data_IF_305462915085
#
_entry.id   IF_305462915085
#
_cell.length_a   1.000
_cell.length_b   1.000
_cell.length_c   1.000
_cell.angle_alpha   90.00
_cell.angle_beta   90.00
_cell.angle_gamma   90.00
#
_symmetry.space_group_name_H-M   'P 1'
#
loop_
_entity.id
_entity.type
_entity.pdbx_description
1 polymer ?
#
# COMPACT_ATOMS: atom_id res chain seq x y z
N UNK A 1 -31.82 3.76 -101.59
CA UNK A 1 -31.43 3.53 -100.31
C UNK A 1 -32.17 3.47 -98.34
N UNK A 2 -32.21 2.35 -97.82
CA UNK A 2 -33.21 2.60 -96.64
C UNK A 2 -31.77 2.25 -95.68
N UNK A 3 -31.68 2.81 -94.89
CA UNK A 3 -30.97 2.87 -93.73
C UNK A 3 -32.18 2.09 -92.16
N UNK A 4 -31.08 0.98 -91.87
CA UNK A 4 -31.80 0.33 -90.90
C UNK A 4 -31.07 0.49 -89.57
N UNK A 5 -31.51 0.79 -88.46
CA UNK A 5 -30.49 1.20 -87.28
C UNK A 5 -30.10 -0.47 -86.13
N UNK A 6 -29.28 -0.40 -86.11
CA UNK A 6 -28.30 -1.56 -85.15
C UNK A 6 -28.78 -0.94 -83.54
N UNK A 7 -30.33 -1.82 -83.33
CA UNK A 7 -30.01 -1.76 -82.29
C UNK A 7 -28.94 -2.09 -81.07
N UNK A 8 -28.80 -1.35 -80.34
CA UNK A 8 -27.31 -1.29 -79.78
C UNK A 8 -28.71 -1.28 -78.16
N UNK A 9 -28.19 -2.59 -77.54
CA UNK A 9 -28.36 -2.68 -76.19
C UNK A 9 -28.00 -4.11 -75.66
N UNK A 10 -27.02 -4.01 -74.68
CA UNK A 10 -27.16 -4.68 -73.84
C UNK A 10 -25.69 -5.21 -72.95
N UNK A 11 -25.34 -4.19 -72.65
CA UNK A 11 -23.99 -4.26 -71.80
C UNK A 11 -23.23 -3.08 -71.03
N UNK A 12 -24.44 -2.64 -70.31
CA UNK A 12 -24.50 -1.78 -68.89
C UNK A 12 -25.01 -2.19 -67.51
N UNK A 13 -25.44 -3.12 -67.68
CA UNK A 13 -26.01 -3.53 -66.51
C UNK A 13 -25.28 -4.65 -65.73
N UNK A 14 -24.33 -5.68 -65.96
CA UNK A 14 -23.51 -6.31 -65.62
C UNK A 14 -22.42 -5.61 -64.34
N UNK A 15 -21.49 -3.88 -64.84
CA UNK A 15 -20.50 -3.75 -64.43
C UNK A 15 -21.02 -3.02 -62.88
N UNK A 16 -22.33 -2.53 -63.33
CA UNK A 16 -22.43 -1.75 -61.87
C UNK A 16 -23.14 -2.57 -60.48
N UNK A 17 -23.74 -3.64 -61.09
CA UNK A 17 -24.00 -5.18 -59.83
C UNK A 17 -22.19 -5.20 -59.39
N UNK A 18 -21.30 -5.31 -60.40
CA UNK A 18 -20.04 -5.88 -59.97
C UNK A 18 -19.74 -5.14 -59.02
N UNK A 19 -19.26 -3.55 -59.14
CA UNK A 19 -18.60 -2.61 -58.72
C UNK A 19 -19.46 -2.22 -57.30
N UNK A 20 -20.63 -2.54 -57.30
CA UNK A 20 -21.46 -2.43 -56.08
C UNK A 20 -21.09 -3.19 -54.93
N UNK A 21 -20.87 -4.43 -55.57
CA UNK A 21 -20.52 -5.84 -55.18
C UNK A 21 -18.94 -5.55 -54.44
N UNK A 22 -18.26 -5.47 -54.96
CA UNK A 22 -16.94 -5.15 -54.87
C UNK A 22 -16.56 -3.96 -53.86
N UNK A 23 -17.44 -3.21 -54.22
CA UNK A 23 -17.30 -2.17 -52.87
C UNK A 23 -17.95 -2.72 -51.50
N UNK A 24 -18.99 -3.57 -51.76
CA UNK A 24 -19.50 -3.95 -50.56
C UNK A 24 -18.33 -5.22 -49.80
N UNK A 25 -17.96 -5.99 -50.21
CA UNK A 25 -17.16 -6.76 -50.01
C UNK A 25 -15.84 -6.14 -48.99
N UNK A 26 -15.60 -4.76 -49.79
CA UNK A 26 -14.58 -3.94 -49.40
C UNK A 26 -14.43 -3.28 -48.17
N UNK A 27 -15.84 -3.03 -48.27
CA UNK A 27 -16.61 -2.41 -46.91
C UNK A 27 -16.66 -3.57 -45.44
N UNK A 28 -17.22 -4.44 -46.01
CA UNK A 28 -17.08 -5.67 -45.02
C UNK A 28 -15.61 -6.46 -44.84
N UNK A 29 -14.82 -6.01 -45.39
CA UNK A 29 -13.23 -6.11 -45.57
C UNK A 29 -12.95 -5.50 -44.35
N UNK A 30 -13.18 -4.22 -44.15
CA UNK A 30 -13.18 -2.90 -43.80
C UNK A 30 -13.57 -2.95 -42.09
N UNK A 31 -14.85 -2.91 -42.13
CA UNK A 31 -15.39 -3.54 -41.04
C UNK A 31 -14.77 -4.78 -39.92
N UNK A 32 -14.61 -5.86 -40.59
CA UNK A 32 -14.09 -6.94 -39.90
C UNK A 32 -12.70 -6.38 -39.11
N UNK A 33 -11.99 -5.83 -40.14
CA UNK A 33 -10.41 -5.36 -39.54
C UNK A 33 -11.09 -4.32 -38.69
N UNK A 34 -11.64 -3.13 -39.00
CA UNK A 34 -12.62 -2.59 -37.20
C UNK A 34 -12.85 -3.11 -36.31
N UNK A 35 -13.48 -4.43 -36.37
CA UNK A 35 -14.15 -5.11 -35.46
C UNK A 35 -12.84 -5.64 -34.68
N UNK A 36 -11.99 -6.09 -35.12
CA UNK A 36 -10.43 -7.19 -34.77
C UNK A 36 -10.06 -6.13 -33.74
N UNK A 37 -9.95 -5.27 -34.38
CA UNK A 37 -8.83 -4.01 -34.17
C UNK A 37 -10.06 -3.20 -32.37
N UNK A 38 -10.98 -3.52 -32.43
CA UNK A 38 -11.99 -2.85 -31.35
C UNK A 38 -11.68 -3.59 -30.36
N UNK A 39 -11.82 -5.54 -30.75
CA UNK A 39 -12.31 -6.14 -29.60
C UNK A 39 -10.49 -6.31 -29.24
N UNK A 40 -9.70 -6.77 -29.96
CA UNK A 40 -7.74 -6.36 -29.16
C UNK A 40 -7.49 -4.79 -28.47
N UNK A 41 -8.53 -3.75 -28.74
CA UNK A 41 -8.40 -2.92 -27.46
C UNK A 41 -9.26 -2.70 -26.30
N UNK A 42 -9.91 -3.70 -26.27
CA UNK A 42 -10.94 -4.17 -25.25
C UNK A 42 -10.27 -5.14 -24.39
N UNK A 43 -9.65 -5.74 -24.98
CA UNK A 43 -9.02 -7.19 -23.89
C UNK A 43 -7.01 -6.50 -23.75
N UNK A 44 -6.68 -5.29 -24.29
CA UNK A 44 -5.57 -4.77 -23.83
C UNK A 44 -6.06 -3.55 -22.76
N UNK A 45 -7.01 -2.97 -22.73
CA UNK A 45 -7.76 -2.51 -21.72
C UNK A 45 -8.02 -2.76 -20.48
N UNK A 46 -8.37 -4.28 -20.76
CA UNK A 46 -8.98 -5.51 -19.43
C UNK A 46 -7.74 -5.77 -18.79
N UNK A 47 -6.69 -5.82 -19.77
CA UNK A 47 -5.51 -6.47 -19.58
C UNK A 47 -4.89 -5.44 -18.15
N UNK A 48 -4.91 -3.67 -18.44
CA UNK A 48 -4.31 -2.94 -18.03
C UNK A 48 -4.97 -2.66 -16.94
N UNK A 49 -6.07 -2.40 -16.87
CA UNK A 49 -7.09 -2.19 -15.32
C UNK A 49 -6.53 -3.66 -14.29
N UNK A 50 -6.14 -4.63 -15.17
CA UNK A 50 -6.39 -5.83 -13.97
C UNK A 50 -5.04 -5.20 -13.59
N UNK A 51 -3.96 -5.12 -14.47
CA UNK A 51 -2.48 -4.97 -13.73
C UNK A 51 -2.16 -3.85 -12.81
N UNK A 52 -3.28 -2.61 -13.40
CA UNK A 52 -3.49 -1.26 -12.12
C UNK A 52 -4.23 -1.68 -11.28
N UNK A 53 -4.86 -2.74 -10.75
CA UNK A 53 -5.53 -3.21 -9.45
C UNK A 53 -4.35 -4.02 -8.86
N UNK A 54 -3.53 -5.18 -9.48
CA UNK A 54 -2.68 -5.73 -9.03
C UNK A 54 -1.15 -4.77 -8.54
N UNK A 55 -1.11 -3.67 -9.20
CA UNK A 55 0.16 -2.77 -8.92
C UNK A 55 -0.23 -2.23 -7.53
N UNK A 56 -1.65 -1.70 -7.38
CA UNK A 56 -2.40 -0.76 -6.39
C UNK A 56 -2.23 -1.69 -4.97
N UNK A 57 -2.71 -2.98 -5.41
CA UNK A 57 -2.41 -4.03 -4.30
C UNK A 57 -1.14 -4.47 -3.69
N UNK A 58 -0.27 -4.96 -4.95
CA UNK A 58 1.15 -4.69 -4.30
C UNK A 58 1.46 -3.63 -3.55
N UNK A 59 1.28 -2.19 -3.98
CA UNK A 59 1.92 -0.84 -3.62
C UNK A 59 1.23 -0.67 -2.22
N UNK A 60 0.04 -0.84 -2.22
CA UNK A 60 -0.44 -0.86 -0.72
C UNK A 60 0.04 -2.00 0.22
N UNK A 61 0.05 -3.32 -0.21
CA UNK A 61 0.65 -3.63 0.96
C UNK A 61 2.23 -3.66 1.09
N UNK A 62 3.35 -2.56 0.01
CA UNK A 62 3.65 -2.02 0.18
C UNK A 62 4.29 -1.13 1.27
N UNK A 63 3.10 -0.26 0.48
CA UNK A 63 2.66 0.93 1.68
C UNK A 63 2.34 0.29 3.72
N UNK A 64 1.66 -0.78 3.37
CA UNK A 64 1.40 -1.19 5.18
C UNK A 64 3.35 -1.73 5.62
N UNK A 65 3.97 -2.41 4.99
CA UNK A 65 5.05 -3.13 5.06
C UNK A 65 5.85 -1.92 5.22
N UNK A 66 6.11 -0.82 4.87
CA UNK A 66 7.36 0.43 5.05
C UNK A 66 6.65 1.62 5.79
N UNK A 67 5.63 1.25 6.66
CA UNK A 67 5.77 2.46 7.83
C UNK A 67 5.21 1.54 9.08
N UNK A 68 6.38 1.48 9.58
CA UNK A 68 6.83 0.95 11.19
C UNK A 68 5.43 1.38 12.25
N UNK A 69 4.82 2.68 12.32
CA UNK A 69 4.07 3.05 13.01
C UNK A 69 3.01 2.28 13.21
N UNK A 70 2.20 2.08 11.18
CA UNK A 70 0.94 1.83 10.79
C UNK A 70 0.94 -0.05 11.39
N UNK A 71 2.63 -0.17 10.79
CA UNK A 71 2.26 -1.98 11.42
C UNK A 71 2.26 -1.93 12.78
N UNK A 72 3.13 -1.35 13.72
CA UNK A 72 3.37 -1.40 15.37
C UNK A 72 1.78 -1.30 15.71
N UNK A 73 0.76 -0.03 14.68
CA UNK A 73 -0.69 0.03 15.89
C UNK A 73 -1.25 -1.65 15.15
N UNK A 74 -1.35 -1.93 14.33
CA UNK A 74 -1.72 -2.91 13.51
C UNK A 74 -1.80 -4.07 14.63
N UNK A 75 -0.12 -4.21 14.49
CA UNK A 75 -0.10 -5.35 15.84
C UNK A 75 -0.44 -5.60 16.75
N UNK A 76 -0.09 -4.51 17.61
CA UNK A 76 -1.16 -4.22 18.60
C UNK A 76 -2.43 -4.72 19.11
N UNK A 77 -2.94 -4.87 17.80
CA UNK A 77 -4.40 -5.35 17.96
C UNK A 77 -4.69 -6.44 17.62
N UNK A 78 -3.19 -7.33 17.51
CA UNK A 78 -3.33 -8.94 17.24
C UNK A 78 -3.49 -9.62 18.60
N UNK A 79 -3.79 -11.08 18.03
CA UNK A 79 -3.28 -11.92 20.40
C UNK A 79 -2.25 -11.80 20.31
N UNK A 80 -1.03 -11.40 19.85
CA UNK A 80 0.31 -11.53 20.39
C UNK A 80 0.44 -9.93 20.69
N UNK A 81 0.14 -8.99 20.14
CA UNK A 81 0.55 -7.53 20.31
C UNK A 81 -0.54 -7.24 21.75
N UNK A 82 -1.59 -8.03 22.23
CA UNK A 82 -2.53 -7.89 23.64
C UNK A 82 -1.55 -9.08 24.57
N UNK A 83 -1.26 -10.10 24.05
CA UNK A 83 -0.18 -11.33 24.82
C UNK A 83 1.02 -10.43 25.67
N UNK A 84 1.80 -9.01 24.57
CA UNK A 84 2.72 -8.61 25.27
C UNK A 84 2.53 -7.69 25.70
N UNK A 85 1.17 -6.74 25.53
CA UNK A 85 0.75 -5.83 26.53
C UNK A 85 0.09 -5.89 27.88
N UNK A 86 -0.14 -7.37 28.06
CA UNK A 86 -0.24 -8.16 29.24
C UNK A 86 0.68 -8.37 30.20
N UNK A 87 1.56 -8.77 29.06
CA UNK A 87 3.13 -8.96 30.03
C UNK A 87 4.15 -8.08 30.30
N UNK A 88 4.09 -7.43 29.70
CA UNK A 88 3.99 -5.89 29.88
C UNK A 88 3.09 -4.94 30.95
N UNK A 89 2.07 -5.45 31.66
CA UNK A 89 1.75 -5.06 33.09
C UNK A 89 1.97 -5.48 33.91
N UNK A 90 1.83 -7.12 33.81
CA UNK A 90 2.45 -8.01 35.00
C UNK A 90 3.71 -7.45 35.21
N UNK A 91 4.90 -7.46 34.20
CA UNK A 91 6.15 -7.00 34.79
C UNK A 91 6.88 -6.04 35.02
N UNK A 92 5.58 -4.80 34.85
CA UNK A 92 5.70 -3.31 35.21
C UNK A 92 4.90 -3.27 36.63
N UNK A 93 4.29 -4.06 37.33
CA UNK A 93 3.64 -4.33 38.31
C UNK A 93 2.67 -3.23 37.93
N UNK A 94 2.08 -3.14 37.07
CA UNK A 94 0.48 -2.77 37.04
C UNK A 94 0.80 -1.11 36.86
N UNK A 95 2.26 -0.74 36.89
CA UNK A 95 2.51 0.56 37.33
C UNK A 95 3.09 1.48 35.84
N UNK A 96 2.90 2.71 35.46
CA UNK A 96 3.31 3.22 34.49
C UNK A 96 4.59 3.42 34.40
N UNK A 97 5.60 3.32 33.03
CA UNK A 97 6.82 3.26 33.72
C UNK A 97 7.57 4.69 33.65
N UNK A 98 6.56 6.17 33.57
CA UNK A 98 6.74 7.64 33.44
C UNK A 98 6.51 8.06 34.69
N UNK A 99 5.13 7.86 35.56
CA UNK A 99 4.94 8.89 36.77
C UNK A 99 4.42 7.49 37.90
N UNK A 100 4.98 6.43 37.52
CA UNK A 100 4.15 5.10 38.36
C UNK A 100 3.23 5.18 38.95
N UNK A 101 2.25 5.54 38.34
CA UNK A 101 0.86 5.84 38.70
C UNK A 101 0.19 4.60 38.39
N UNK A 102 -0.80 4.02 38.73
CA UNK A 102 -1.46 2.92 38.74
C UNK A 102 -1.82 2.77 37.24
N UNK A 103 -1.82 1.80 36.28
CA UNK A 103 -2.56 1.63 35.31
C UNK A 103 -3.43 0.45 35.38
N UNK A 104 -4.65 0.35 34.45
CA UNK A 104 -5.70 -0.47 34.25
C UNK A 104 -5.95 -1.12 33.06
N UNK A 105 -5.81 -2.58 33.23
CA UNK A 105 -5.96 -3.31 32.00
C UNK A 105 -7.18 -3.29 31.78
N UNK A 106 -8.13 -3.46 30.48
CA UNK A 106 -9.42 -3.55 30.93
C UNK A 106 -9.77 -5.21 30.41
N UNK A 107 -11.18 -5.18 31.75
CA UNK A 107 -11.24 -6.71 31.67
C UNK A 107 -12.02 -7.32 31.13
N UNK A 108 -12.96 -8.07 30.72
CA UNK A 108 -13.90 -8.46 29.51
C UNK A 108 -15.44 -7.96 29.80
N UNK A 109 -15.35 -6.69 30.96
CA UNK A 109 -16.90 -6.31 31.18
C UNK A 109 -17.33 -5.12 30.95
N UNK A 110 -16.85 -5.09 29.87
CA UNK A 110 -17.68 -3.50 28.65
C UNK A 110 -16.92 -1.93 28.97
N UNK A 111 -17.02 -1.89 30.21
CA UNK A 111 -16.09 -0.84 30.72
C UNK A 111 -15.18 0.14 29.99
N UNK A 112 -14.94 0.10 28.74
CA UNK A 112 -13.90 0.87 28.34
C UNK A 112 -13.23 2.20 28.31
N UNK A 113 -12.33 2.32 29.47
CA UNK A 113 -11.12 3.22 29.39
C UNK A 113 -10.01 3.17 29.02
N UNK A 114 -9.25 3.65 28.05
CA UNK A 114 -7.70 3.28 27.36
C UNK A 114 -6.88 3.86 28.80
N UNK A 115 -7.04 3.35 29.97
CA UNK A 115 -6.10 3.69 30.52
C UNK A 115 -4.61 3.89 30.41
N UNK A 116 -4.03 2.33 29.75
CA UNK A 116 -2.80 2.35 29.21
C UNK A 116 -2.49 2.06 27.61
N UNK A 117 -1.37 2.50 27.52
CA UNK A 117 -0.70 2.80 25.83
C UNK A 117 0.63 1.74 26.09
N UNK A 118 0.37 0.93 24.77
CA UNK A 118 1.87 0.69 25.20
C UNK A 118 2.83 1.89 23.76
N UNK A 119 3.97 2.21 24.77
CA UNK A 119 4.95 2.98 24.06
C UNK A 119 6.41 2.67 23.58
N UNK A 120 6.70 3.03 22.52
CA UNK A 120 7.74 1.94 21.83
C UNK A 120 8.69 3.13 21.95
N UNK A 121 9.85 2.87 22.66
CA UNK A 121 11.44 3.39 23.09
C UNK A 121 11.95 3.85 21.55
N UNK A 122 12.20 3.37 21.00
CA UNK A 122 12.24 3.86 19.57
C UNK A 122 11.22 4.94 18.93
N UNK A 123 11.89 6.11 18.35
CA UNK A 123 10.54 7.04 17.80
C UNK A 123 10.64 6.17 16.47
N UNK A 124 9.04 5.64 16.22
CA UNK A 124 8.78 4.73 15.08
C UNK A 124 9.42 5.49 13.71
N UNK A 125 8.98 7.21 13.64
CA UNK A 125 9.37 7.74 12.25
C UNK A 125 10.81 8.02 12.46
N UNK A 126 11.55 8.51 12.85
CA UNK A 126 13.20 8.08 13.13
C UNK A 126 13.63 6.74 12.72
N UNK A 127 13.17 5.80 13.08
CA UNK A 127 13.32 4.11 12.91
C UNK A 127 13.09 4.32 11.19
N UNK A 128 11.66 4.82 10.70
CA UNK A 128 11.47 4.66 9.12
C UNK A 128 12.76 5.08 8.30
N UNK A 129 12.76 6.87 8.83
CA UNK A 129 13.77 7.38 7.98
C UNK A 129 15.43 6.77 8.25
N UNK A 130 15.66 5.87 9.17
CA UNK A 130 16.91 5.75 9.56
C UNK A 130 16.88 4.38 8.63
N UNK A 131 15.68 3.61 8.28
CA UNK A 131 15.93 2.37 7.05
C UNK A 131 15.68 2.99 5.99
N UNK A 132 15.01 3.83 5.85
CA UNK A 132 15.18 4.55 4.49
C UNK A 132 16.76 5.24 3.87
N UNK A 133 17.36 5.42 5.01
CA UNK A 133 18.83 6.33 4.90
C UNK A 133 20.01 4.96 4.31
N UNK A 134 19.17 4.07 5.01
CA UNK A 134 20.19 2.66 5.04
C UNK A 134 19.20 1.63 4.85
N UNK A 135 19.84 1.50 2.89
CA UNK A 135 19.13 0.31 2.12
C UNK A 135 19.32 -1.19 2.28
N UNK A 136 20.58 -1.06 2.68
CA UNK A 136 21.26 -2.53 3.26
C UNK A 136 20.30 -3.32 4.57
N UNK A 137 19.97 -2.09 5.49
CA UNK A 137 19.18 -3.20 6.72
C UNK A 137 17.65 -3.82 5.83
N UNK A 138 17.39 -5.26 5.88
CA UNK A 138 16.38 -5.71 5.56
C UNK A 138 15.12 -5.55 6.52
N UNK A 139 14.20 -4.93 5.66
CA UNK A 139 12.69 -4.76 6.65
C UNK A 139 12.61 -5.57 7.54
N UNK A 140 12.66 -6.68 7.57
CA UNK A 140 12.20 -7.95 7.93
C UNK A 140 12.88 -8.45 9.65
N UNK A 141 13.95 -7.74 9.42
CA UNK A 141 15.00 -7.27 10.93
C UNK A 141 14.35 -6.41 11.50
N UNK A 142 14.02 -4.75 10.87
CA UNK A 142 13.45 -3.85 11.77
C UNK A 142 12.11 -4.44 11.93
N UNK A 143 11.29 -5.06 11.22
CA UNK A 143 9.75 -5.27 11.97
C UNK A 143 10.24 -6.00 13.03
N UNK A 144 10.84 -7.27 13.24
CA UNK A 144 10.97 -7.87 14.92
C UNK A 144 11.53 -6.94 15.67
N UNK A 145 12.45 -5.70 15.16
CA UNK A 145 12.75 -4.97 16.28
C UNK A 145 11.54 -3.82 16.89
N UNK A 146 10.33 -3.38 15.71
CA UNK A 146 9.88 -2.72 16.30
C UNK A 146 8.56 -3.60 17.01
N UNK A 147 8.36 -4.31 17.02
CA UNK A 147 7.81 -5.69 18.10
C UNK A 147 7.86 -6.13 19.15
N UNK A 148 9.46 -5.76 19.67
CA UNK A 148 10.72 -6.84 20.25
C UNK A 148 10.16 -6.02 21.98
N UNK A 149 9.35 -7.18 22.79
CA UNK A 149 9.34 -6.68 24.14
C UNK A 149 10.30 -5.71 24.45
N UNK A 150 11.53 -5.91 24.51
CA UNK A 150 12.49 -4.66 25.08
C UNK A 150 12.47 -3.52 24.69
N UNK A 151 11.98 -3.02 23.75
CA UNK A 151 11.83 -1.85 23.16
C UNK A 151 10.36 -1.07 23.67
N UNK A 152 9.57 -1.69 24.71
CA UNK A 152 7.73 -1.39 24.71
C UNK A 152 8.09 -1.18 26.12
N UNK A 153 7.19 -0.45 26.71
CA UNK A 153 6.50 0.24 27.40
C UNK A 153 5.18 -0.08 27.63
N UNK A 154 4.70 0.09 29.02
CA UNK A 154 3.44 0.51 29.57
C UNK A 154 3.04 2.25 30.03
N UNK A 155 2.18 2.69 29.47
CA UNK A 155 2.41 4.33 29.75
C UNK A 155 1.08 4.66 30.05
N UNK A 156 0.46 5.86 30.71
CA UNK A 156 -0.64 6.61 30.56
C UNK A 156 -0.69 7.47 29.52
N UNK A 157 -1.87 6.88 28.77
CA UNK A 157 -1.54 8.12 27.41
C UNK A 157 -2.09 9.53 27.51
N UNK A 158 -1.86 10.68 28.48
CA UNK A 158 -0.68 11.82 28.95
C UNK A 158 0.71 11.65 28.91
N UNK A 159 0.94 10.75 29.74
CA UNK A 159 2.19 10.35 29.37
C UNK A 159 3.01 9.86 28.38
N UNK A 160 2.63 9.36 27.70
CA UNK A 160 2.52 9.08 26.37
C UNK A 160 2.52 10.21 25.41
N UNK A 161 2.05 10.95 25.30
CA UNK A 161 2.08 12.00 24.92
C UNK A 161 3.24 13.02 25.68
N UNK A 162 3.36 12.99 26.41
CA UNK A 162 4.95 14.27 27.06
C UNK A 162 6.40 13.11 27.02
N UNK A 163 6.24 11.58 26.18
CA UNK A 163 7.27 11.29 26.05
C UNK A 163 7.43 11.45 24.70
N UNK A 164 6.12 11.22 23.72
CA UNK A 164 6.54 12.24 22.39
C UNK A 164 7.70 11.16 21.37
N UNK A 165 8.25 11.62 20.71
CA UNK A 165 9.48 11.36 20.22
C UNK A 165 10.74 11.11 20.63
N UNK A 166 11.10 10.75 22.16
CA UNK A 166 11.98 10.91 22.59
C UNK A 166 13.07 9.18 23.01
N UNK A 167 13.72 9.05 22.15
CA UNK A 167 14.66 8.17 22.24
C UNK A 167 14.92 7.24 23.59
N UNK A 168 14.54 6.45 24.14
CA UNK A 168 14.64 5.58 25.05
C UNK A 168 16.31 4.96 25.46
N UNK A 169 16.34 5.47 26.90
CA UNK A 169 17.78 5.23 27.09
C UNK A 169 18.38 3.46 27.11
N UNK A 170 18.18 2.59 25.92
CA UNK A 170 18.42 1.86 25.77
C UNK A 170 20.05 1.59 24.83
N UNK A 171 21.10 0.59 25.37
CA UNK A 171 22.34 0.38 24.39
C UNK A 171 21.63 0.54 23.25
N UNK A 172 20.68 -0.42 22.80
CA UNK A 172 20.45 -1.27 21.57
C UNK A 172 19.07 -0.13 20.83
N UNK A 173 19.17 1.35 21.47
CA UNK A 173 18.94 2.78 20.69
C UNK A 173 19.99 3.69 20.26
N UNK A 174 21.68 3.05 20.53
CA UNK A 174 22.63 3.95 20.10
C UNK A 174 22.47 4.53 18.53
N UNK A 175 22.20 3.43 17.86
CA UNK A 175 22.10 3.61 16.30
C UNK A 175 21.52 4.73 16.09
N UNK A 176 20.32 5.36 16.62
CA UNK A 176 18.79 5.93 16.43
C UNK A 176 19.40 7.41 17.18
N UNK A 177 20.22 7.67 18.14
CA UNK A 177 20.90 8.84 18.71
C UNK A 177 21.99 9.16 17.81
N UNK A 178 22.66 8.29 17.75
CA UNK A 178 23.71 8.83 16.25
C UNK A 178 22.95 9.08 15.13
N UNK A 179 22.47 8.53 14.49
CA UNK A 179 21.68 8.97 13.36
C UNK A 179 21.04 10.12 13.54
N UNK A 180 20.55 10.50 14.67
CA UNK A 180 19.38 11.79 14.12
C UNK A 180 20.48 13.00 14.74
N UNK A 181 21.91 13.07 15.91
CA UNK A 181 22.97 13.40 15.72
C UNK A 181 23.03 14.14 14.35
N UNK A 182 23.31 12.58 13.91
CA UNK A 182 24.25 13.06 12.36
C UNK A 182 23.56 14.08 11.53
N UNK A 183 22.23 13.70 11.68
CA UNK A 183 21.11 14.55 10.17
C UNK A 183 20.81 15.76 10.73
N UNK A 184 21.23 16.10 12.20
CA UNK A 184 20.48 17.62 12.87
C UNK A 184 21.70 18.42 12.19
N UNK A 185 23.19 17.69 12.93
CA UNK A 185 24.16 18.52 12.46
C UNK A 185 24.38 19.58 11.12
N UNK A 186 23.89 18.29 9.84
CA UNK A 186 23.66 18.79 8.36
C UNK A 186 23.15 20.31 8.27
N UNK A 187 22.47 20.85 9.20
CA UNK A 187 21.17 22.42 9.12
C UNK A 187 21.69 23.18 10.02
N UNK A 188 23.16 22.94 10.79
CA UNK A 188 23.57 23.80 11.45
C UNK A 188 24.45 24.51 10.68
#
# INVERSE_FOLDING_TARGET
MIYKPKKVNSYQYTDRKLILRNQELSNDELLSKLHQQNVQNMRDRQIWEETITEIDGVLTEAKKVTNFRRYFNWWLKTKEGQAVKEKLFIDQQGKCIKCNGLLQLSGANGVLVNHSEVHHLAPLALLQKYAEANPQIDLATLRVFVISYQYLRLVHPLCNKQLGEKIGDLPGLKFLKDFLQENTQKYD
#
